data_IF_353164251063
#
_entry.id   IF_353164251063
#
_cell.length_a   1.000
_cell.length_b   1.000
_cell.length_c   1.000
_cell.angle_alpha   90.00
_cell.angle_beta   90.00
_cell.angle_gamma   90.00
#
_symmetry.space_group_name_H-M   'P 1'
#
loop_
_entity.id
_entity.type
_entity.pdbx_description
1 polymer ?
#
# COMPACT_ATOMS: atom_id res chain seq x y z
N UNK A 1 -12.10 -9.67 23.91
CA UNK A 1 -12.54 -8.77 22.89
C UNK A 1 -14.28 -9.09 21.73
N UNK A 2 -15.05 -8.99 21.53
CA UNK A 2 -15.85 -9.58 20.51
C UNK A 2 -14.68 -9.57 19.09
N UNK A 3 -15.08 -11.01 18.79
CA UNK A 3 -14.29 -11.41 17.77
C UNK A 3 -15.16 -11.10 16.34
N UNK A 4 -14.32 -10.96 15.27
CA UNK A 4 -15.58 -10.60 13.96
C UNK A 4 -14.32 -11.58 13.13
N UNK A 5 -15.02 -12.20 12.47
CA UNK A 5 -14.73 -13.07 11.44
C UNK A 5 -15.20 -12.54 10.10
N UNK A 6 -14.83 -12.28 8.79
CA UNK A 6 -15.41 -12.06 7.35
C UNK A 6 -14.68 -13.25 6.77
N UNK A 7 -15.95 -13.83 6.35
CA UNK A 7 -15.54 -14.44 5.08
C UNK A 7 -15.42 -14.74 3.79
N UNK A 8 -14.16 -14.38 3.09
CA UNK A 8 -13.82 -13.85 1.90
C UNK A 8 -13.85 -14.86 0.93
N UNK A 9 -14.58 -16.54 1.19
CA UNK A 9 -14.87 -17.44 0.36
C UNK A 9 -15.22 -17.54 -1.00
N UNK A 10 -14.89 -17.66 -1.96
CA UNK A 10 -14.86 -17.31 -3.36
C UNK A 10 -15.04 -16.30 -3.93
N UNK A 11 -14.56 -15.33 -3.03
CA UNK A 11 -14.07 -13.50 -3.60
C UNK A 11 -12.58 -13.86 -4.26
N UNK A 12 -12.45 -13.36 -5.15
CA UNK A 12 -11.29 -12.85 -6.08
C UNK A 12 -10.42 -11.88 -5.46
N UNK A 13 -9.29 -11.78 -5.01
CA UNK A 13 -8.56 -10.34 -4.53
C UNK A 13 -7.61 -10.26 -5.74
N UNK A 14 -7.23 -9.50 -6.22
CA UNK A 14 -5.97 -8.79 -7.17
C UNK A 14 -5.01 -7.88 -6.54
N UNK A 15 -4.03 -8.17 -5.96
CA UNK A 15 -2.92 -7.51 -5.30
C UNK A 15 -1.55 -6.72 -5.97
N UNK A 16 -2.11 -5.43 -6.31
CA UNK A 16 -0.73 -4.74 -7.08
C UNK A 16 0.32 -4.24 -5.93
N UNK A 17 1.72 -4.96 -6.53
CA UNK A 17 2.74 -4.89 -5.24
C UNK A 17 3.01 -5.84 -4.25
N UNK A 18 2.02 -7.04 -4.32
CA UNK A 18 2.05 -8.16 -3.48
C UNK A 18 2.85 -8.91 -3.04
N UNK A 19 3.96 -8.91 -2.94
CA UNK A 19 5.22 -9.71 -3.11
C UNK A 19 6.07 -9.16 -2.24
N UNK A 20 6.14 -8.07 -1.05
CA UNK A 20 6.23 -8.27 -0.22
C UNK A 20 5.95 -7.03 0.90
N UNK A 21 5.90 -7.07 1.93
CA UNK A 21 6.05 -6.01 3.27
C UNK A 21 4.62 -6.04 3.31
N UNK A 22 3.69 -4.84 3.56
CA UNK A 22 2.46 -4.33 3.70
C UNK A 22 1.61 -5.13 2.86
N UNK A 23 1.50 -5.06 1.45
CA UNK A 23 1.06 -5.55 0.67
C UNK A 23 0.80 -6.82 0.55
N UNK A 24 2.40 -7.52 0.75
CA UNK A 24 2.15 -9.34 1.14
C UNK A 24 1.20 -9.40 2.13
N UNK A 25 1.58 -9.18 3.04
CA UNK A 25 0.36 -8.81 4.28
C UNK A 25 -1.15 -8.77 4.38
N UNK A 26 -1.55 -7.96 3.56
CA UNK A 26 -2.67 -7.57 2.94
C UNK A 26 -3.20 -9.04 2.32
N UNK A 27 -2.00 -9.47 1.03
CA UNK A 27 -2.21 -10.76 0.14
C UNK A 27 -3.05 -11.83 1.33
N UNK A 28 -2.15 -12.17 2.12
CA UNK A 28 -2.38 -13.32 3.24
C UNK A 28 -3.83 -12.97 3.98
N UNK A 29 -3.88 -11.94 4.48
CA UNK A 29 -4.88 -11.45 5.39
C UNK A 29 -5.91 -12.01 4.41
N UNK A 30 -5.60 -11.47 2.79
CA UNK A 30 -6.94 -12.44 2.31
C UNK A 30 -7.55 -13.68 1.73
N UNK A 31 -6.11 -13.94 1.47
CA UNK A 31 -5.59 -15.74 1.67
C UNK A 31 -6.14 -16.33 2.86
N UNK A 32 -6.15 -16.14 4.03
CA UNK A 32 -6.14 -16.82 5.51
C UNK A 32 -8.03 -16.23 6.09
N UNK A 33 -8.65 -15.15 5.36
CA UNK A 33 -9.88 -15.39 5.20
C UNK A 33 -10.76 -16.12 3.80
N UNK A 34 -10.02 -16.86 2.90
CA UNK A 34 -10.71 -18.01 1.97
C UNK A 34 -10.61 -17.21 0.66
N UNK A 35 -9.93 -16.10 0.76
CA UNK A 35 -10.26 -15.79 -0.99
C UNK A 35 -9.05 -16.13 -1.78
N UNK A 36 -9.58 -16.43 -2.55
CA UNK A 36 -8.52 -16.40 -4.15
C UNK A 36 -7.74 -15.42 -4.34
N UNK A 37 -6.64 -15.37 -4.21
CA UNK A 37 -5.88 -14.36 -4.06
C UNK A 37 -4.85 -14.23 -5.82
N UNK A 38 -4.70 -12.94 -6.48
CA UNK A 38 -4.00 -13.00 -7.43
C UNK A 38 -2.70 -11.52 -6.96
N UNK A 39 -1.57 -11.75 -7.28
CA UNK A 39 -0.65 -10.94 -6.93
C UNK A 39 0.28 -10.41 -8.32
N UNK A 40 0.78 -9.26 -7.93
CA UNK A 40 1.60 -8.60 -8.77
C UNK A 40 2.55 -7.66 -8.78
N UNK A 41 4.03 -8.32 -8.96
CA UNK A 41 4.75 -7.26 -9.10
C UNK A 41 6.03 -6.96 -10.51
N UNK A 42 7.29 -6.32 -10.03
CA UNK A 42 8.52 -6.81 -11.15
C UNK A 42 9.45 -8.02 -11.42
N UNK A 43 9.21 -8.56 -9.94
CA UNK A 43 10.12 -10.02 -10.07
C UNK A 43 9.28 -11.15 -10.28
N UNK A 44 9.73 -11.63 -11.15
CA UNK A 44 8.94 -13.05 -11.14
C UNK A 44 9.23 -14.06 -10.29
N UNK A 45 10.39 -14.00 -9.39
CA UNK A 45 10.42 -14.67 -8.39
C UNK A 45 10.26 -14.58 -7.20
N UNK A 46 10.11 -12.89 -6.98
CA UNK A 46 9.19 -12.93 -5.79
C UNK A 46 7.51 -13.15 -6.27
N UNK A 47 7.60 -12.76 -6.93
CA UNK A 47 5.69 -13.31 -7.67
C UNK A 47 5.55 -15.04 -7.24
N UNK A 48 6.33 -15.81 -7.69
CA UNK A 48 6.62 -17.41 -7.16
C UNK A 48 6.60 -17.50 -5.98
N UNK A 49 7.12 -16.80 -5.50
CA UNK A 49 7.64 -17.21 -3.78
C UNK A 49 6.40 -16.61 -2.72
N UNK A 50 6.00 -15.27 -3.35
CA UNK A 50 4.42 -15.09 -2.87
C UNK A 50 3.11 -16.00 -3.06
N UNK A 51 3.11 -16.33 -4.31
CA UNK A 51 2.32 -17.17 -5.26
C UNK A 51 2.19 -18.77 -3.76
N UNK A 52 3.57 -19.04 -3.70
CA UNK A 52 3.98 -20.61 -3.01
C UNK A 52 3.40 -20.14 -1.35
N UNK A 53 3.36 -18.99 -0.53
CA UNK A 53 3.89 -18.40 0.64
C UNK A 53 1.96 -18.23 0.46
N UNK A 54 1.15 -18.00 -0.39
CA UNK A 54 -0.10 -17.81 -0.36
C UNK A 54 -0.93 -19.46 -0.30
N UNK A 55 -0.37 -20.06 -1.23
CA UNK A 55 -0.73 -21.50 -1.15
C UNK A 55 -0.15 -22.41 -0.08
N UNK A 56 0.48 -22.48 0.80
CA UNK A 56 0.58 -22.88 2.08
C UNK A 56 -0.12 -21.84 3.11
N UNK A 57 -0.69 -21.31 2.84
CA UNK A 57 -2.13 -21.16 3.51
C UNK A 57 -3.71 -21.22 3.33
N UNK A 58 -3.68 -22.45 2.29
CA UNK A 58 -4.53 -23.15 1.92
C UNK A 58 -5.67 -22.06 0.42
N UNK A 59 -4.94 -20.82 0.38
CA UNK A 59 -5.46 -20.24 -0.57
C UNK A 59 -5.37 -20.73 -2.42
N UNK A 60 -6.18 -20.73 -3.02
CA UNK A 60 -5.82 -20.55 -4.54
C UNK A 60 -5.48 -19.24 -4.96
N UNK A 61 -4.20 -19.73 -5.21
CA UNK A 61 -3.21 -18.16 -5.74
C UNK A 61 -2.43 -18.22 -7.22
N UNK A 62 -2.65 -17.32 -7.46
CA UNK A 62 -2.01 -17.05 -9.08
C UNK A 62 -0.62 -15.73 -9.16
N UNK A 63 -0.09 -15.22 -9.98
CA UNK A 63 0.80 -14.05 -9.85
C UNK A 63 1.42 -13.66 -11.73
N UNK A 64 1.52 -12.37 -11.98
CA UNK A 64 2.38 -11.98 -12.55
C UNK A 64 3.08 -11.46 -12.79
N UNK A 65 4.42 -11.14 -13.60
CA UNK A 65 5.22 -10.31 -13.33
C UNK A 65 5.30 -9.00 -14.57
N UNK A 66 4.83 -8.04 -13.89
CA UNK A 66 4.08 -7.11 -14.54
C UNK A 66 4.70 -5.32 -13.46
N UNK A 67 5.59 -4.57 -14.48
CA UNK A 67 5.94 -3.05 -13.83
C UNK A 67 4.50 -2.11 -14.07
N UNK A 68 4.04 -1.43 -13.20
CA UNK A 68 2.93 -0.92 -12.71
C UNK A 68 2.88 0.70 -13.67
N UNK A 69 4.59 0.89 -13.92
CA UNK A 69 4.87 1.78 -15.09
C UNK A 69 4.14 1.53 -16.39
N UNK A 70 4.45 0.35 -17.13
CA UNK A 70 3.53 0.04 -17.95
C UNK A 70 1.99 -0.59 -18.09
N UNK A 71 1.34 0.03 -18.46
CA UNK A 71 0.19 -0.14 -18.93
C UNK A 71 -0.63 -1.19 -19.11
N UNK A 72 0.24 -1.49 -20.84
CA UNK A 72 -0.21 -2.76 -21.16
C UNK A 72 0.39 -3.73 -20.22
N UNK A 73 1.49 -4.50 -19.73
CA UNK A 73 2.04 -5.46 -18.65
C UNK A 73 0.95 -5.34 -17.71
N UNK A 74 0.92 -4.53 -17.24
CA UNK A 74 -0.13 -4.24 -16.22
C UNK A 74 -1.54 -5.10 -16.49
N UNK A 75 -2.08 -4.44 -17.35
CA UNK A 75 -3.06 -4.89 -17.99
C UNK A 75 -3.19 -6.43 -18.53
N UNK A 76 -2.66 -6.87 -18.83
CA UNK A 76 -2.22 -8.33 -19.15
C UNK A 76 -1.85 -9.23 -18.07
N UNK A 77 -1.13 -9.01 -17.07
CA UNK A 77 -1.50 -9.10 -15.56
C UNK A 77 -2.61 -9.22 -14.91
N UNK A 78 -4.01 -8.09 -14.67
CA UNK A 78 -4.73 -8.43 -14.48
C UNK A 78 -5.79 -9.23 -15.26
N UNK A 79 -5.45 -9.47 -16.94
CA UNK A 79 -6.38 -9.80 -17.17
C UNK A 79 -6.03 -11.25 -17.33
N UNK A 80 -4.64 -12.02 -16.23
CA UNK A 80 -4.46 -13.31 -16.41
C UNK A 80 -5.41 -13.69 -15.39
N UNK A 81 -5.56 -12.80 -14.51
CA UNK A 81 -6.07 -12.62 -12.57
C UNK A 81 -7.05 -13.23 -13.32
N UNK A 82 -8.28 -12.49 -14.21
CA UNK A 82 -9.56 -12.57 -14.17
C UNK A 82 -10.07 -13.90 -14.99
N UNK A 83 -8.86 -14.06 -16.40
CA UNK A 83 -9.01 -15.57 -16.33
C UNK A 83 -9.10 -16.36 -16.02
N UNK A 84 -8.34 -16.65 -14.56
CA UNK A 84 -7.80 -17.80 -13.98
C UNK A 84 -9.46 -17.85 -13.25
N UNK A 85 -9.77 -16.76 -12.26
CA UNK A 85 -10.61 -16.68 -11.23
C UNK A 85 -11.65 -15.41 -11.41
N UNK A 86 -12.02 -15.42 -12.60
CA UNK A 86 -13.09 -14.66 -13.08
C UNK A 86 -12.95 -13.21 -12.62
N UNK A 87 -14.59 -12.67 -12.37
CA UNK A 87 -14.32 -10.99 -12.08
C UNK A 87 -13.86 -10.83 -10.37
N UNK A 88 -12.51 -10.21 -10.19
CA UNK A 88 -11.95 -9.19 -9.14
C UNK A 88 -13.32 -8.23 -8.58
N UNK A 89 -13.52 -8.78 -7.04
CA UNK A 89 -14.07 -8.39 -6.36
C UNK A 89 -13.57 -7.50 -5.38
N UNK A 90 -12.17 -7.72 -5.39
CA UNK A 90 -11.38 -6.91 -4.39
C UNK A 90 -9.81 -6.79 -4.99
N UNK A 91 -9.64 -4.97 -5.13
CA UNK A 91 -8.61 -4.94 -6.17
C UNK A 91 -7.93 -3.47 -4.68
N UNK A 92 -6.23 -4.32 -4.40
CA UNK A 92 -5.38 -3.44 -3.78
C UNK A 92 -4.40 -3.15 -4.59
N UNK A 93 -4.12 -1.84 -4.99
CA UNK A 93 -3.52 -1.24 -5.32
C UNK A 93 -2.00 -0.31 -4.63
N UNK A 94 -1.35 -0.93 -4.44
CA UNK A 94 -0.17 -0.70 -3.41
C UNK A 94 0.96 -0.67 -3.76
N UNK A 95 1.57 -0.73 -5.13
CA UNK A 95 2.96 -0.60 -5.63
C UNK A 95 3.68 0.75 -5.47
N UNK A 96 4.48 0.97 -4.62
CA UNK A 96 4.98 2.10 -4.22
C UNK A 96 6.93 2.16 -4.68
N UNK A 97 7.09 3.51 -4.55
CA UNK A 97 8.89 3.57 -4.18
C UNK A 97 9.31 4.33 -3.37
N UNK A 98 10.28 4.60 -2.49
CA UNK A 98 10.75 5.49 -1.65
C UNK A 98 12.19 5.41 -1.53
N UNK A 99 12.56 6.69 -1.02
CA UNK A 99 13.63 6.83 -1.09
C UNK A 99 14.26 8.55 -0.48
N UNK A 100 15.00 8.72 1.06
CA UNK A 100 14.77 10.25 1.10
C UNK A 100 15.46 10.94 0.70
N UNK A 101 15.46 12.11 0.43
CA UNK A 101 16.62 12.94 -0.43
C UNK A 101 15.84 14.34 0.05
N UNK A 102 16.59 15.47 0.55
CA UNK A 102 16.63 16.79 0.04
C UNK A 102 15.73 17.27 -1.16
N UNK A 103 14.95 18.32 -0.97
CA UNK A 103 14.71 18.72 -2.31
C UNK A 103 14.94 19.33 -3.72
N UNK A 104 16.31 19.61 -2.81
CA UNK A 104 17.52 20.78 -3.93
C UNK A 104 18.51 19.47 -4.34
N UNK A 105 18.71 18.46 -3.45
CA UNK A 105 19.69 17.51 -3.98
C UNK A 105 19.09 16.70 -5.18
N UNK A 106 17.47 16.48 -4.99
CA UNK A 106 17.06 15.78 -5.70
C UNK A 106 16.62 16.10 -7.22
N UNK A 107 17.21 15.16 -7.94
CA UNK A 107 17.24 15.06 -9.41
C UNK A 107 15.54 15.06 -10.12
N UNK A 108 15.55 16.03 -11.09
CA UNK A 108 14.17 16.21 -11.86
C UNK A 108 13.14 14.67 -12.41
N UNK A 109 14.34 13.40 -12.42
CA UNK A 109 14.15 12.25 -12.65
C UNK A 109 14.30 11.11 -11.74
N UNK A 110 14.62 11.57 -10.69
CA UNK A 110 14.53 11.12 -9.28
C UNK A 110 13.26 11.41 -8.72
N UNK A 111 12.54 12.31 -8.62
CA UNK A 111 11.03 12.93 -8.72
C UNK A 111 9.96 12.04 -9.41
N UNK A 112 10.35 12.03 -10.65
CA UNK A 112 9.74 11.42 -11.76
C UNK A 112 9.40 10.02 -11.37
N UNK A 113 10.35 9.57 -11.06
CA UNK A 113 10.44 7.83 -10.60
C UNK A 113 9.41 7.29 -9.32
N UNK A 114 9.58 8.07 -8.75
CA UNK A 114 8.32 7.71 -7.41
C UNK A 114 6.91 8.51 -7.64
N UNK A 115 6.86 9.38 -8.72
CA UNK A 115 5.36 9.51 -9.22
C UNK A 115 4.99 8.67 -10.41
N UNK A 116 6.08 8.58 -10.92
CA UNK A 116 5.85 7.39 -11.88
C UNK A 116 4.97 5.89 -11.60
N UNK A 117 5.82 5.76 -10.13
CA UNK A 117 5.34 3.82 -9.52
C UNK A 117 4.08 4.88 -9.05
N UNK A 118 4.15 5.57 -7.94
CA UNK A 118 3.07 5.88 -6.75
C UNK A 118 1.95 6.33 -7.54
N UNK A 119 1.92 7.09 -8.27
CA UNK A 119 0.88 7.84 -8.69
C UNK A 119 0.36 7.40 -10.33
N UNK A 120 0.96 7.15 -10.99
CA UNK A 120 0.81 6.89 -12.79
C UNK A 120 0.46 5.34 -12.44
N UNK A 121 1.08 4.57 -12.15
CA UNK A 121 1.38 3.19 -11.49
C UNK A 121 0.04 2.80 -10.84
N UNK A 122 -0.40 3.76 -9.70
CA UNK A 122 -1.76 3.04 -9.23
C UNK A 122 -2.76 3.70 -10.23
N UNK A 123 -2.58 4.65 -11.36
CA UNK A 123 -3.88 5.15 -12.06
C UNK A 123 -3.27 3.83 -13.06
N UNK A 124 -3.00 3.45 -13.59
CA UNK A 124 -2.85 2.14 -14.73
C UNK A 124 -3.37 1.01 -14.45
N UNK A 125 -3.50 0.93 -12.82
CA UNK A 125 -3.89 -0.26 -12.34
C UNK A 125 -5.27 -0.46 -12.40
N UNK A 126 -5.83 0.70 -11.70
CA UNK A 126 -7.24 1.23 -11.12
C UNK A 126 -8.13 1.06 -12.74
N UNK A 127 -7.49 2.20 -13.39
CA UNK A 127 -8.08 2.23 -15.08
C UNK A 127 -7.86 0.63 -15.60
N UNK A 128 -7.13 0.12 -15.51
CA UNK A 128 -6.99 -1.21 -16.33
C UNK A 128 -7.72 -2.63 -15.64
N UNK A 129 -8.11 -2.48 -14.15
CA UNK A 129 -8.97 -3.29 -13.54
C UNK A 129 -10.73 -3.09 -14.13
N UNK A 130 -10.96 -1.71 -13.65
CA UNK A 130 -12.29 -1.16 -13.97
C UNK A 130 -13.26 -2.33 -14.52
N UNK A 131 -12.72 -2.92 -15.69
CA UNK A 131 -13.75 -3.62 -16.78
C UNK A 131 -13.94 -4.84 -16.45
N UNK A 132 -12.72 -5.10 -15.73
CA UNK A 132 -12.72 -7.08 -14.54
C UNK A 132 -13.31 -6.72 -13.30
N UNK A 133 -13.79 -5.76 -12.81
CA UNK A 133 -14.29 -5.44 -11.84
C UNK A 133 -15.65 -6.28 -11.13
N UNK A 134 -16.17 -6.76 -10.66
CA UNK A 134 -17.23 -7.15 -10.30
C UNK A 134 -18.48 -5.94 -9.79
N UNK A 135 -19.33 -6.02 -11.03
CA UNK A 135 -20.21 -4.53 -10.61
C UNK A 135 -21.58 -5.46 -10.74
N UNK A 136 -22.51 -4.62 -9.68
CA UNK A 136 -22.03 -4.37 -8.42
C UNK A 136 -21.68 -4.76 -7.54
N UNK A 137 -20.85 -4.20 -6.52
CA UNK A 137 -20.11 -5.06 -5.20
C UNK A 137 -18.61 -4.77 -5.11
N UNK A 138 -17.69 -4.61 -6.24
CA UNK A 138 -16.66 -4.48 -5.79
C UNK A 138 -16.15 -3.42 -5.00
N UNK A 139 -14.81 -4.09 -4.27
CA UNK A 139 -13.98 -2.37 -3.13
C UNK A 139 -12.90 -2.67 -3.88
N UNK A 140 -12.32 -1.95 -4.22
CA UNK A 140 -10.81 -0.45 -4.33
C UNK A 140 -10.54 -0.04 -3.34
N UNK A 141 -9.30 -0.68 -3.10
CA UNK A 141 -8.56 -0.39 -1.76
C UNK A 141 -7.25 0.08 -2.07
N UNK A 142 -6.89 1.49 -2.40
CA UNK A 142 -5.59 1.98 -2.56
C UNK A 142 -4.88 1.83 -1.27
N UNK A 143 -3.34 1.78 -1.42
CA UNK A 143 -2.18 2.13 -0.57
C UNK A 143 -1.40 3.02 -0.17
N UNK A 144 -2.31 4.05 0.37
CA UNK A 144 -1.63 5.58 0.73
C UNK A 144 -0.43 5.63 1.52
N UNK A 145 -0.41 6.77 2.38
CA UNK A 145 0.54 7.00 3.16
C UNK A 145 0.49 8.45 4.30
N UNK A 146 0.98 9.03 5.33
CA UNK A 146 1.04 9.86 6.06
C UNK A 146 1.50 10.95 5.58
N UNK A 147 2.46 10.57 4.64
CA UNK A 147 2.78 12.12 2.93
C UNK A 147 1.87 12.46 2.46
N UNK A 148 0.58 12.06 2.30
CA UNK A 148 -0.50 12.61 1.42
C UNK A 148 -1.11 13.76 2.16
N UNK A 149 -0.91 13.83 3.61
CA UNK A 149 -1.10 15.00 4.36
C UNK A 149 -0.68 15.49 5.54
N UNK A 150 0.28 14.97 5.60
CA UNK A 150 1.48 15.09 6.96
C UNK A 150 2.55 15.73 6.28
N UNK A 151 3.32 16.60 5.72
CA UNK A 151 4.46 17.11 5.35
C UNK A 151 5.24 16.21 5.75
N UNK A 152 6.07 15.94 5.17
CA UNK A 152 7.46 15.16 5.86
C UNK A 152 9.06 15.66 5.20
N UNK A 153 9.96 16.27 5.84
CA UNK A 153 11.64 16.56 4.88
C UNK A 153 11.79 15.28 4.70
N UNK A 154 12.54 15.43 3.38
CA UNK A 154 13.32 14.47 2.83
C UNK A 154 12.29 13.43 1.66
N UNK A 155 11.18 14.12 1.77
CA UNK A 155 10.03 13.04 1.34
C UNK A 155 8.78 13.99 0.24
N UNK A 156 9.93 14.61 -0.50
CA UNK A 156 9.04 15.91 -1.50
C UNK A 156 7.87 14.85 -2.42
N UNK A 157 8.47 13.88 -2.98
CA UNK A 157 8.09 13.15 -4.60
C UNK A 157 7.16 12.23 -3.67
N UNK A 158 7.37 11.30 -2.65
CA UNK A 158 6.17 10.74 -1.83
C UNK A 158 4.92 11.87 -2.01
N UNK A 159 5.20 12.77 -0.62
CA UNK A 159 3.99 13.96 -0.39
C UNK A 159 3.11 14.04 -1.98
N UNK A 160 3.82 14.43 -2.57
CA UNK A 160 2.79 15.05 -4.04
C UNK A 160 2.04 13.54 -4.52
N UNK A 161 3.13 12.02 -4.70
CA UNK A 161 2.51 11.30 -5.31
C UNK A 161 1.04 10.63 -4.49
N UNK A 162 1.46 10.36 -3.09
CA UNK A 162 -0.03 10.13 -2.52
C UNK A 162 -0.50 11.27 -2.05
N UNK A 163 -0.67 12.55 -1.86
CA UNK A 163 -1.79 13.16 -2.11
C UNK A 163 -2.55 13.36 -3.58
N UNK A 164 -1.79 12.89 -4.52
CA UNK A 164 -2.54 12.57 -5.59
C UNK A 164 -3.33 11.49 -5.98
N UNK A 165 -2.93 10.09 -5.26
CA UNK A 165 -3.43 8.71 -4.60
C UNK A 165 -4.97 9.22 -4.30
N UNK A 166 -4.65 9.97 -2.91
CA UNK A 166 -6.21 9.77 -2.37
C UNK A 166 -7.10 10.95 -2.98
N UNK A 167 -6.41 11.90 -3.67
CA UNK A 167 -7.11 12.83 -4.57
C UNK A 167 -7.70 11.54 -5.65
N UNK A 168 -7.20 10.63 -6.52
CA UNK A 168 -7.47 10.44 -7.03
C UNK A 168 -9.05 9.04 -6.75
N UNK A 169 -8.47 8.65 -5.22
CA UNK A 169 -9.43 7.84 -4.79
C UNK A 169 -10.80 8.56 -4.38
N UNK A 170 -10.89 9.78 -3.81
CA UNK A 170 -11.84 10.62 -3.74
C UNK A 170 -13.11 10.51 -5.25
N UNK A 171 -11.90 11.06 -6.19
CA UNK A 171 -12.75 11.57 -8.06
C UNK A 171 -13.00 9.87 -7.94
N UNK A 172 -12.20 8.91 -7.99
CA UNK A 172 -13.15 7.11 -8.86
C UNK A 172 -14.24 7.04 -7.89
N UNK A 173 -14.33 7.50 -6.32
CA UNK A 173 -15.33 7.18 -5.65
C UNK A 173 -16.45 7.80 -6.04
N UNK A 174 -16.09 9.07 -6.62
CA UNK A 174 -17.83 9.69 -7.20
C UNK A 174 -17.57 9.32 -8.69
N UNK A 175 -17.17 8.28 -9.82
CA UNK A 175 -17.14 8.62 -10.72
C UNK A 175 -18.15 6.78 -11.40
N UNK A 176 -17.71 6.04 -10.21
CA UNK A 176 -17.24 4.80 -10.32
C UNK A 176 -18.54 4.22 -8.84
N UNK A 177 -19.09 4.50 -8.21
CA UNK A 177 -20.48 4.65 -7.04
C UNK A 177 -21.50 4.20 -7.83
N UNK A 178 -22.02 4.94 -8.98
CA UNK A 178 -23.04 4.57 -9.18
C UNK A 178 -23.41 2.99 -10.10
N UNK A 179 -21.81 2.26 -10.30
CA UNK A 179 -21.72 0.96 -10.80
C UNK A 179 -21.39 0.29 -9.75
N UNK A 180 -21.97 1.22 -8.38
CA UNK A 180 -22.23 -0.19 -7.42
C UNK A 180 -20.35 -0.42 -6.92
N UNK A 181 -19.35 0.06 -7.13
CA UNK A 181 -17.38 0.18 -6.79
C UNK A 181 -17.21 1.07 -5.73
N UNK A 182 -17.20 0.74 -5.03
CA UNK A 182 -16.68 1.75 -3.41
C UNK A 182 -15.04 1.64 -3.49
N UNK A 183 -14.01 2.57 -3.73
CA UNK A 183 -13.08 3.10 -3.84
C UNK A 183 -12.25 3.84 -2.91
N UNK A 184 -11.57 2.98 -1.98
CA UNK A 184 -11.00 4.16 -0.43
C UNK A 184 -9.27 3.84 -0.36
N UNK A 185 -8.85 4.60 0.45
CA UNK A 185 -7.31 4.51 0.87
C UNK A 185 -7.35 4.17 2.21
N UNK A 186 -6.34 2.82 2.55
CA UNK A 186 -5.79 3.06 3.84
C UNK A 186 -4.41 3.23 3.90
N UNK A 187 -4.15 4.01 5.25
CA UNK A 187 -2.52 5.03 5.33
C UNK A 187 -2.01 4.52 6.35
N UNK A 188 -1.25 3.59 6.13
CA UNK A 188 -0.50 2.40 7.27
C UNK A 188 0.87 3.16 7.66
N UNK A 189 0.51 3.72 9.28
CA UNK A 189 1.64 3.84 9.50
C UNK A 189 3.32 3.40 9.93
N UNK A 190 4.14 3.22 10.70
CA UNK A 190 5.16 2.83 10.64
C UNK A 190 4.76 0.96 10.61
N UNK A 191 5.08 0.36 9.79
CA UNK A 191 4.74 -0.94 10.28
C UNK A 191 6.24 -1.53 10.22
N UNK A 192 6.28 -2.30 10.82
CA UNK A 192 7.68 -3.81 11.18
C UNK A 192 8.01 -4.56 9.75
N UNK A 193 9.23 -4.34 9.82
CA UNK A 193 9.67 -5.64 8.31
C UNK A 193 9.43 -5.07 6.95
N UNK A 194 9.26 -3.90 6.88
CA UNK A 194 9.15 -3.35 5.72
C UNK A 194 10.34 -2.69 5.20
N UNK A 195 10.49 -2.73 3.87
CA UNK A 195 11.82 -1.95 3.11
C UNK A 195 11.54 -0.94 3.65
N UNK A 196 10.68 0.03 3.50
CA UNK A 196 10.66 1.74 3.63
C UNK A 196 11.05 1.82 5.30
N UNK A 197 10.40 1.54 6.08
CA UNK A 197 11.46 1.61 7.25
C UNK A 197 12.59 0.74 7.31
N UNK A 198 12.65 0.05 6.73
CA UNK A 198 14.51 -0.34 6.97
C UNK A 198 15.06 0.74 6.54
N UNK A 199 14.51 1.62 5.36
CA UNK A 199 15.33 2.97 4.71
C UNK A 199 15.65 4.04 5.74
N UNK A 200 14.34 4.38 6.58
CA UNK A 200 13.82 5.66 6.70
C UNK A 200 14.16 5.67 8.27
N UNK A 201 14.75 4.38 8.96
CA UNK A 201 15.03 4.14 10.27
C UNK A 201 15.96 2.86 10.22
N UNK A 202 17.23 2.67 9.92
CA UNK A 202 18.36 2.19 9.98
C UNK A 202 18.10 1.46 11.10
N UNK A 203 18.65 2.48 11.92
CA UNK A 203 19.39 1.96 13.87
C UNK A 203 18.34 1.50 14.58
N UNK A 204 18.66 0.88 15.46
CA UNK A 204 17.84 0.46 16.71
C UNK A 204 17.53 1.61 17.34
N UNK A 205 18.33 2.57 17.46
CA UNK A 205 17.94 4.04 18.33
C UNK A 205 16.63 4.76 17.47
N UNK A 206 16.79 4.46 15.97
CA UNK A 206 15.92 5.35 14.99
C UNK A 206 14.71 4.40 15.27
N UNK A 207 14.93 3.07 15.76
CA UNK A 207 13.57 2.34 15.44
C UNK A 207 12.44 2.73 16.76
N UNK A 208 13.75 3.13 17.75
CA UNK A 208 13.16 3.21 19.02
C UNK A 208 12.42 4.41 19.32
N UNK A 209 12.90 5.96 18.61
CA UNK A 209 12.64 6.97 18.30
C UNK A 209 11.37 6.93 17.55
N UNK A 210 11.43 5.84 16.20
CA UNK A 210 10.02 6.26 15.49
C UNK A 210 8.99 5.73 17.06
N UNK A 211 8.90 4.45 17.18
CA UNK A 211 7.75 3.76 18.10
C UNK A 211 7.72 4.43 18.92
N UNK A 212 8.69 5.20 19.84
CA UNK A 212 7.86 6.00 20.59
C UNK A 212 7.09 7.88 20.67
N UNK A 213 7.22 7.66 18.50
CA UNK A 213 6.29 8.60 18.32
C UNK A 213 4.91 8.21 18.07
N UNK A 214 4.69 6.64 18.38
CA UNK A 214 3.72 6.24 17.83
C UNK A 214 2.43 5.77 19.41
N UNK A 215 1.35 7.01 18.81
CA UNK A 215 0.51 7.03 20.63
C UNK A 215 -0.12 5.47 20.86
N UNK A 216 -0.19 4.55 20.22
CA UNK A 216 -0.35 3.14 20.35
C UNK A 216 1.16 2.47 21.11
N UNK A 217 2.00 2.77 21.14
CA UNK A 217 3.44 2.97 21.84
C UNK A 217 4.27 1.62 21.20
N UNK A 218 3.37 1.43 20.15
CA UNK A 218 3.98 -0.09 19.10
C UNK A 218 4.06 0.05 17.83
N UNK A 219 4.86 -0.45 17.14
CA UNK A 219 4.95 -1.00 15.66
C UNK A 219 3.74 -1.19 15.24
N UNK A 220 3.21 -1.09 14.28
CA UNK A 220 2.03 -1.68 13.22
C UNK A 220 2.76 -3.07 12.86
N UNK A 221 2.16 -4.18 12.21
CA UNK A 221 2.41 -5.63 11.72
C UNK A 221 1.54 -5.15 10.11
N UNK A 222 1.93 -5.80 9.51
CA UNK A 222 1.30 -5.69 8.16
C UNK A 222 -0.08 -6.56 7.74
N UNK A 223 -0.71 -7.49 9.75
CA UNK A 223 -1.76 -7.54 10.08
C UNK A 223 -2.58 -6.75 10.32
N UNK A 224 -2.16 -5.38 11.18
CA UNK A 224 -2.79 -4.39 11.48
C UNK A 224 -3.83 -3.75 9.92
N UNK A 225 -2.51 -3.64 9.19
CA UNK A 225 -2.99 -2.96 7.78
C UNK A 225 -4.25 -4.54 6.83
N UNK A 226 -3.58 -5.57 6.79
CA UNK A 226 -4.48 -6.43 6.57
C UNK A 226 -6.40 -6.45 7.03
N UNK A 227 -6.08 -6.03 8.08
CA UNK A 227 -7.47 -5.71 8.95
C UNK A 227 -8.24 -5.15 8.26
N UNK A 228 -7.82 -3.59 8.30
CA UNK A 228 -8.38 -2.91 7.95
C UNK A 228 -8.68 -2.93 5.95
N UNK A 229 -7.89 -3.45 5.90
CA UNK A 229 -8.10 -3.73 4.03
C UNK A 229 -9.57 -5.19 3.83
N UNK A 230 -9.48 -6.08 5.04
CA UNK A 230 -10.88 -6.51 5.20
C UNK A 230 -11.93 -5.70 5.64
N UNK A 231 -11.95 -5.05 6.62
CA UNK A 231 -12.93 -3.96 6.78
C UNK A 231 -13.48 -3.53 5.45
N UNK A 232 -12.91 -2.79 4.73
CA UNK A 232 -13.23 -1.65 4.00
C UNK A 232 -13.45 -2.96 2.69
N UNK A 233 -13.41 -4.28 2.70
CA UNK A 233 -13.96 -4.95 1.87
C UNK A 233 -14.85 -5.46 1.62
N UNK A 234 -15.41 -6.10 3.15
CA UNK A 234 -16.55 -6.66 3.64
C UNK A 234 -17.71 -5.68 3.46
N UNK A 235 -19.18 -6.49 3.54
CA UNK A 235 -20.36 -6.07 3.94
C UNK A 235 -20.33 -4.68 5.07
N UNK A 236 -19.37 -4.88 6.21
CA UNK A 236 -19.83 -4.03 7.27
C UNK A 236 -19.07 -2.59 6.91
N UNK A 237 -18.73 -2.34 5.89
CA UNK A 237 -18.06 -0.88 4.92
C UNK A 237 -18.98 -0.56 3.80
N UNK A 238 -20.12 -1.30 3.61
CA UNK A 238 -21.50 -1.44 2.39
C UNK A 238 -21.47 0.38 2.43
N UNK A 239 -21.48 1.07 2.81
CA UNK A 239 -21.88 2.66 3.05
C UNK A 239 -20.48 3.46 3.40
N UNK A 240 -19.23 2.76 2.89
CA UNK A 240 -18.27 3.40 2.95
C UNK A 240 -17.92 3.77 1.79
N UNK A 241 -17.66 5.02 0.86
CA UNK A 241 -16.46 4.85 -0.31
C UNK A 241 -16.07 6.60 -0.06
N UNK A 242 -14.74 6.96 -1.10
CA UNK A 242 -14.27 8.09 -0.61
C UNK A 242 -13.17 8.42 0.31
N UNK A 243 -13.36 7.09 1.98
CA UNK A 243 -12.33 7.62 2.68
C UNK A 243 -11.17 7.59 2.35
N UNK A 244 -10.27 8.52 3.13
CA UNK A 244 -9.10 7.79 3.30
C UNK A 244 -8.54 7.64 4.91
N UNK A 245 -8.54 6.31 5.15
CA UNK A 245 -8.49 5.79 6.13
C UNK A 245 -6.70 5.51 7.18
N UNK A 246 -6.52 6.04 8.13
CA UNK A 246 -5.56 5.41 8.67
C UNK A 246 -5.65 4.25 9.35
N UNK A 247 -4.33 3.62 9.54
CA UNK A 247 -4.63 2.32 10.21
C UNK A 247 -2.55 2.17 10.46
N UNK A 248 -2.50 3.52 11.48
CA UNK A 248 -1.29 3.64 11.57
C UNK A 248 -0.88 4.07 14.03
N UNK A 249 -2.12 3.34 14.12
CA UNK A 249 -1.75 3.65 15.69
C UNK A 249 -1.74 4.99 16.27
N UNK A 250 -2.48 6.12 15.55
CA UNK A 250 -2.56 7.60 15.93
C UNK A 250 -0.90 8.37 15.27
N UNK A 251 0.01 7.97 14.86
CA UNK A 251 1.25 8.17 14.38
C UNK A 251 1.42 9.90 13.23
N UNK A 252 0.01 9.79 12.54
CA UNK A 252 -0.24 10.68 11.75
C UNK A 252 -0.95 12.05 12.06
N UNK A 253 -1.26 11.85 13.53
CA UNK A 253 -1.62 13.14 14.44
C UNK A 253 -0.10 13.81 15.09
N UNK A 254 0.56 13.74 14.62
CA UNK A 254 2.15 14.63 15.20
C UNK A 254 3.14 13.91 15.18
N UNK A 255 3.40 12.27 15.29
CA UNK A 255 4.73 11.80 15.77
C UNK A 255 4.98 11.63 14.28
N UNK A 256 4.73 11.48 13.52
CA UNK A 256 5.05 11.80 11.81
C UNK A 256 6.09 12.60 11.39
N UNK A 257 5.91 13.28 11.86
CA UNK A 257 6.82 15.05 11.73
C UNK A 257 7.84 14.69 12.89
N UNK A 258 7.49 14.41 13.76
CA UNK A 258 8.79 14.51 14.33
C UNK A 258 9.54 13.73 14.58
N UNK A 259 9.32 12.76 13.96
CA UNK A 259 10.07 11.21 13.84
C UNK A 259 11.37 11.59 12.61
N UNK A 260 10.49 11.65 11.82
CA UNK A 260 11.17 12.63 10.43
C UNK A 260 12.31 13.78 10.50
N UNK A 261 11.70 14.45 11.35
CA UNK A 261 12.52 16.14 11.86
C UNK A 261 13.98 15.47 12.19
N UNK A 262 13.58 14.39 13.18
CA UNK A 262 15.00 14.12 14.34
C UNK A 262 15.75 13.22 13.26
N UNK A 263 15.43 12.08 12.35
CA UNK A 263 15.91 11.51 11.18
C UNK A 263 16.63 12.22 10.45
N UNK A 264 16.43 14.08 10.13
CA UNK A 264 16.72 14.54 8.91
C UNK A 264 17.91 15.31 9.93
N UNK A 265 18.12 15.34 11.25
CA UNK A 265 19.10 16.04 12.26
C UNK A 265 20.18 15.14 12.26
N UNK A 266 19.53 13.74 12.87
CA UNK A 266 20.91 12.38 12.16
C UNK A 266 21.58 12.86 11.19
N UNK A 267 20.79 12.63 10.19
CA UNK A 267 21.64 12.16 8.91
C UNK A 267 22.64 13.89 8.58
N UNK A 268 22.72 14.60 8.93
CA UNK A 268 23.09 16.30 8.72
C UNK A 268 24.16 16.14 9.32
N UNK A 269 24.40 15.47 10.75
CA UNK A 269 25.86 15.19 11.54
C UNK A 269 26.45 14.35 10.74
N UNK A 270 27.33 14.80 10.00
CA UNK A 270 28.57 13.84 9.00
C UNK A 270 29.84 13.99 9.81
N UNK A 271 30.04 12.62 9.78
CA UNK A 271 31.37 12.01 10.67
C UNK A 271 32.48 12.99 10.46
N UNK A 272 32.67 13.94 11.22
CA UNK A 272 33.82 15.23 10.42
C UNK A 272 34.26 16.27 11.46
N UNK A 273 34.10 16.35 12.76
CA UNK A 273 33.86 17.47 13.54
C UNK A 273 34.36 16.83 14.68
N UNK A 274 35.05 15.79 14.96
CA UNK A 274 35.71 15.13 15.82
C UNK A 274 37.37 15.27 15.85
N UNK A 275 37.97 16.30 15.51
CA UNK A 275 38.98 16.89 15.44
C UNK A 275 39.31 18.70 16.09
N UNK A 276 39.51 18.42 17.06
CA UNK A 276 39.84 19.51 17.95
C UNK A 276 40.34 19.13 19.44
#
# INVERSE_FOLDING_TARGET
MAQVTVDFSGTTVFVAGGTSGINLGIAEGFAAAGARVAVMSRSPQKVDAAVTRLQALGAEATGGAADVRDPEATGAALGRAHAAFGEIDVLVSGAAGNFPAAALDMSPNAFRSVVDIDLLGSYHVLRAAYPLLRKPGAAVINVSAPQAFVPMGLQAHVCAAKAGVDMLTRVLAIEWGGDGVRVNSVVPGPIEGTEGMRRLAPTPEAHELVRATVPAARWGTPRDVADVCLFLASPLAAYVTGVVLPADGGWSLGGASTAMAAIAAQSSRTPGDDSG
#
